data_IF_023859760944
#
_entry.id   IF_023859760944
#
_cell.length_a   1.000
_cell.length_b   1.000
_cell.length_c   1.000
_cell.angle_alpha   90.00
_cell.angle_beta   90.00
_cell.angle_gamma   90.00
#
_symmetry.space_group_name_H-M   'P 1'
#
loop_
_entity.id
_entity.type
_entity.pdbx_description
1 polymer ?
#
# COMPACT_ATOMS: atom_id res chain seq x y z
N UNK A 1 -0.38 6.14 -13.60
CA UNK A 1 -1.46 5.19 -13.01
C UNK A 1 -1.16 4.50 -11.91
N UNK A 2 -0.13 4.73 -11.40
CA UNK A 2 0.30 4.21 -9.31
C UNK A 2 0.41 5.20 -9.09
N UNK A 3 0.26 6.73 -9.07
CA UNK A 3 0.37 7.70 -8.32
C UNK A 3 -1.13 8.02 -8.55
N UNK A 4 -2.42 7.80 -8.99
CA UNK A 4 -3.71 7.58 -9.18
C UNK A 4 -4.26 7.13 -7.98
N UNK A 5 -3.63 5.74 -8.19
CA UNK A 5 -3.96 4.85 -7.24
C UNK A 5 -3.61 4.99 -6.03
N UNK A 6 -2.52 5.20 -5.28
CA UNK A 6 -2.60 5.45 -4.09
C UNK A 6 -3.21 6.89 -3.92
N UNK A 7 -3.65 7.74 -4.40
CA UNK A 7 -4.19 9.38 -4.04
C UNK A 7 -5.87 8.57 -3.76
N UNK A 8 -6.38 7.82 -5.13
CA UNK A 8 -7.37 7.68 -4.54
C UNK A 8 -8.05 6.45 -3.45
N UNK A 9 -7.13 5.94 -2.93
CA UNK A 9 -6.93 5.05 -1.82
C UNK A 9 -7.02 5.51 -0.50
N UNK A 10 -6.05 6.87 -0.55
CA UNK A 10 -6.09 7.72 1.21
C UNK A 10 -6.67 9.31 0.58
N UNK A 11 -7.64 8.86 -0.48
CA UNK A 11 -8.55 10.41 -0.18
C UNK A 11 -9.72 10.54 0.71
N UNK A 12 -10.44 8.92 0.53
CA UNK A 12 -11.44 8.90 1.63
C UNK A 12 -11.07 8.56 3.07
N UNK A 13 -9.91 7.99 2.90
CA UNK A 13 -9.44 7.76 4.40
C UNK A 13 -8.90 9.02 5.01
N UNK A 14 -8.36 10.19 4.20
CA UNK A 14 -8.30 11.60 4.73
C UNK A 14 -9.36 12.30 5.45
N UNK A 15 -10.48 12.22 4.96
CA UNK A 15 -11.68 12.99 4.72
C UNK A 15 -12.25 12.57 6.04
N UNK A 16 -12.18 10.76 6.36
CA UNK A 16 -12.58 9.74 7.09
C UNK A 16 -12.40 10.69 8.96
N UNK A 17 -10.78 10.23 8.52
CA UNK A 17 -9.55 11.19 9.73
C UNK A 17 -10.33 12.09 10.20
N UNK A 18 -10.38 13.18 9.16
CA UNK A 18 -10.77 15.02 9.56
C UNK A 18 -12.54 14.35 10.01
N UNK A 19 -13.06 13.85 9.91
CA UNK A 19 -14.66 13.73 10.30
C UNK A 19 -14.51 13.51 11.43
N UNK A 20 -13.70 12.32 11.69
CA UNK A 20 -13.60 11.23 13.34
C UNK A 20 -13.10 12.47 14.18
N UNK A 21 -11.97 13.31 13.70
CA UNK A 21 -11.35 14.46 14.74
C UNK A 21 -12.42 15.27 14.95
N UNK A 22 -13.00 16.22 14.17
CA UNK A 22 -14.10 16.95 14.43
C UNK A 22 -15.37 16.66 15.13
N UNK A 23 -15.49 15.40 15.28
CA UNK A 23 -16.53 14.65 15.25
C UNK A 23 -16.09 14.25 17.17
N UNK A 24 -14.95 14.18 17.17
CA UNK A 24 -14.46 14.17 18.46
C UNK A 24 -13.99 14.92 19.46
N UNK A 25 -13.14 16.05 19.19
CA UNK A 25 -13.48 17.65 19.22
C UNK A 25 -14.95 17.77 19.66
N UNK A 26 -16.52 17.68 19.42
CA UNK A 26 -17.13 18.28 19.92
C UNK A 26 -17.78 17.41 20.81
N UNK A 27 -16.96 15.84 21.05
CA UNK A 27 -17.50 14.88 21.80
C UNK A 27 -16.90 14.82 23.20
N UNK A 28 -15.49 15.01 23.22
CA UNK A 28 -14.72 15.35 24.71
C UNK A 28 -15.31 16.40 25.14
N UNK A 29 -16.04 17.53 24.36
CA UNK A 29 -16.48 18.47 25.60
C UNK A 29 -17.95 18.51 26.50
N UNK A 30 -18.68 16.47 25.99
CA UNK A 30 -19.89 16.47 26.57
C UNK A 30 -19.67 15.38 27.56
N UNK A 31 -18.37 13.97 27.07
CA UNK A 31 -18.29 12.79 27.31
C UNK A 31 -17.09 12.48 28.23
N UNK A 32 -16.68 13.60 29.06
CA UNK A 32 -15.54 13.17 30.18
C UNK A 32 -16.01 12.13 30.77
N UNK A 33 -17.03 11.33 31.32
CA UNK A 33 -17.43 10.48 31.80
C UNK A 33 -18.20 9.14 31.51
N UNK A 34 -17.44 8.28 31.45
CA UNK A 34 -17.99 6.89 31.09
C UNK A 34 -18.17 6.27 29.60
N UNK A 35 -17.01 4.89 29.89
CA UNK A 35 -16.88 3.93 28.81
C UNK A 35 -15.83 3.77 27.96
N UNK A 36 -14.38 4.12 28.97
CA UNK A 36 -13.94 2.89 28.53
C UNK A 36 -14.38 1.88 28.06
N UNK A 37 -13.82 0.92 26.93
CA UNK A 37 -14.22 -0.82 26.46
C UNK A 37 -15.22 -0.58 26.02
N UNK A 38 -15.46 -1.01 23.82
CA UNK A 38 -16.00 -1.80 22.91
C UNK A 38 -16.07 -0.89 21.98
N UNK A 39 -14.86 -0.60 21.84
CA UNK A 39 -15.17 -0.44 20.09
C UNK A 39 -13.61 0.12 19.34
N UNK A 40 -12.77 -1.27 19.42
CA UNK A 40 -11.67 -1.47 18.89
C UNK A 40 -12.08 -1.34 16.97
N UNK A 41 -12.82 -0.28 16.67
CA UNK A 41 -12.73 -0.20 14.85
C UNK A 41 -11.11 0.80 14.88
N UNK A 42 -10.71 0.33 13.98
CA UNK A 42 -8.68 1.03 14.34
C UNK A 42 -9.18 2.32 13.84
N UNK A 43 -9.07 2.95 14.61
CA UNK A 43 -9.07 4.49 14.29
C UNK A 43 -7.61 4.50 13.84
N UNK A 44 -7.34 5.30 12.45
CA UNK A 44 -6.21 5.13 11.74
C UNK A 44 -5.29 6.05 12.93
N UNK A 45 -4.01 6.06 13.26
CA UNK A 45 -3.55 6.50 14.02
C UNK A 45 -2.76 7.89 13.52
N UNK A 46 -2.61 7.62 11.72
CA UNK A 46 -2.03 8.61 11.50
C UNK A 46 -2.93 8.95 10.40
N UNK A 47 -3.41 9.69 9.54
CA UNK A 47 -3.91 10.03 8.22
C UNK A 47 -2.96 9.79 7.25
N UNK A 48 -1.53 9.18 6.87
CA UNK A 48 -0.84 8.78 5.84
C UNK A 48 -0.32 7.73 6.51
N UNK A 49 0.09 7.01 5.07
CA UNK A 49 0.58 5.49 5.38
C UNK A 49 2.22 5.80 5.16
N UNK A 50 2.28 4.55 6.23
CA UNK A 50 4.02 4.52 6.22
C UNK A 50 4.61 4.14 4.89
N UNK A 51 5.68 5.33 4.92
CA UNK A 51 6.69 5.57 3.58
C UNK A 51 7.34 4.30 3.15
N UNK A 52 7.52 3.16 3.70
CA UNK A 52 7.62 2.04 3.68
C UNK A 52 6.75 1.33 2.76
N UNK A 53 5.87 1.32 2.87
CA UNK A 53 4.63 0.79 2.37
C UNK A 53 4.56 1.31 0.59
N UNK A 54 4.79 2.71 0.77
CA UNK A 54 4.39 3.57 -0.83
C UNK A 54 5.69 2.65 -1.82
N UNK A 55 6.61 2.46 -0.91
CA UNK A 55 8.28 2.02 -1.27
C UNK A 55 7.73 0.63 -1.92
N UNK A 56 7.39 0.06 -1.48
CA UNK A 56 6.89 -1.42 -1.60
C UNK A 56 5.97 -1.69 -3.04
N UNK A 57 4.55 -0.28 -2.83
CA UNK A 57 4.10 -0.46 -3.87
C UNK A 57 4.67 -0.10 -5.04
N UNK A 58 5.51 0.67 -4.85
CA UNK A 58 6.32 1.24 -6.48
C UNK A 58 7.03 -0.19 -6.96
N UNK A 59 7.51 -0.98 -6.68
CA UNK A 59 7.76 -2.41 -6.84
C UNK A 59 7.16 -3.28 -6.97
N UNK A 60 6.31 -3.25 -6.49
CA UNK A 60 4.56 -4.35 -6.66
C UNK A 60 4.25 -4.44 -7.48
N UNK A 61 3.97 -5.19 -8.70
CA UNK A 61 3.62 -6.07 -10.12
C UNK A 61 1.95 -5.53 -10.31
N UNK A 62 1.44 -4.67 -9.35
CA UNK A 62 0.33 -4.28 -9.19
C UNK A 62 -0.22 -2.86 -9.43
N UNK A 63 -1.27 -2.07 -9.75
CA UNK A 63 -1.35 -0.92 -9.65
C UNK A 63 -2.71 -0.95 -8.53
N UNK A 64 -3.24 -1.06 -7.96
CA UNK A 64 -3.82 -0.97 -6.43
C UNK A 64 -3.25 -0.72 -5.41
N UNK A 65 -3.70 0.04 -4.57
CA UNK A 65 -2.46 0.59 -2.88
C UNK A 65 -3.21 -0.05 -2.47
N UNK A 66 -2.14 -0.65 -1.03
CA UNK A 66 -3.04 -1.51 -0.24
C UNK A 66 -1.74 -1.14 0.97
N UNK A 67 -1.90 -1.23 2.22
CA UNK A 67 -1.16 -1.03 3.46
C UNK A 67 -0.66 -2.25 3.55
N UNK A 68 -1.43 -3.60 3.69
CA UNK A 68 -0.78 -5.06 3.22
C UNK A 68 -1.21 -5.68 2.29
N UNK A 69 -0.02 -6.33 1.84
CA UNK A 69 -0.62 -7.10 0.51
C UNK A 69 -0.20 -8.73 1.06
N UNK A 70 -0.56 -9.35 0.58
CA UNK A 70 -0.26 -11.06 0.20
C UNK A 70 1.31 -11.70 0.28
N UNK A 71 1.67 -11.72 1.32
CA UNK A 71 3.38 -12.21 1.43
C UNK A 71 3.72 -13.74 1.31
N UNK A 72 4.32 -14.53 0.01
CA UNK A 72 4.86 -15.43 -0.11
C UNK A 72 5.50 -15.93 1.46
N UNK A 73 5.55 -17.08 2.04
CA UNK A 73 6.66 -17.68 3.11
C UNK A 73 7.81 -17.40 2.96
N UNK A 74 8.20 -17.82 1.89
CA UNK A 74 10.00 -17.75 1.59
C UNK A 74 10.25 -17.02 -0.23
N UNK A 75 11.08 -16.54 0.23
CA UNK A 75 11.74 -16.06 -1.33
C UNK A 75 12.81 -17.56 -2.46
N UNK A 76 11.81 -17.93 -3.21
CA UNK A 76 12.17 -19.08 -4.30
C UNK A 76 13.66 -18.48 -4.78
N UNK A 77 14.77 -18.16 -4.60
CA UNK A 77 15.80 -17.53 -5.50
C UNK A 77 15.81 -18.08 -6.91
N UNK A 78 15.91 -19.50 -6.58
CA UNK A 78 16.29 -19.96 -8.19
C UNK A 78 15.05 -20.35 -8.79
N UNK A 79 13.79 -19.47 -8.87
CA UNK A 79 13.21 -19.63 -9.72
C UNK A 79 13.16 -17.79 -10.05
N UNK A 80 13.71 -16.93 -9.67
CA UNK A 80 13.86 -15.97 -9.28
C UNK A 80 15.19 -15.38 -10.97
N UNK A 81 16.18 -16.09 -10.19
CA UNK A 81 17.25 -16.50 -11.21
C UNK A 81 17.23 -17.04 -12.99
N UNK A 82 16.16 -18.18 -12.62
CA UNK A 82 15.47 -18.44 -13.85
C UNK A 82 14.90 -17.53 -14.40
N UNK A 83 13.84 -16.73 -14.07
CA UNK A 83 13.33 -15.77 -14.86
C UNK A 83 13.78 -14.52 -15.03
N UNK A 84 15.13 -14.15 -14.47
CA UNK A 84 16.24 -13.18 -15.14
C UNK A 84 16.98 -13.82 -16.21
N UNK A 85 17.45 -14.79 -16.05
CA UNK A 85 18.39 -15.89 -17.54
C UNK A 85 17.04 -15.52 -18.59
N UNK A 86 16.28 -15.61 -18.29
CA UNK A 86 14.93 -15.63 -19.61
C UNK A 86 14.86 -14.51 -19.87
N UNK A 87 14.47 -13.17 -19.30
CA UNK A 87 14.41 -12.43 -19.89
C UNK A 87 15.86 -11.74 -20.61
N UNK A 88 16.78 -11.89 -19.81
CA UNK A 88 17.85 -11.61 -20.58
C UNK A 88 18.34 -12.53 -21.92
N UNK A 89 18.03 -13.33 -21.72
CA UNK A 89 18.16 -14.48 -23.27
C UNK A 89 16.88 -13.89 -24.40
N UNK A 90 15.81 -13.40 -23.98
CA UNK A 90 15.10 -13.04 -24.81
C UNK A 90 15.27 -11.85 -25.29
N UNK A 91 15.74 -10.39 -24.56
CA UNK A 91 16.00 -9.40 -24.97
C UNK A 91 17.37 -9.25 -26.15
N UNK A 92 18.74 -10.36 -25.48
CA UNK A 92 19.82 -10.99 -26.71
C UNK A 92 18.84 -11.40 -27.78
N UNK A 93 17.95 -12.27 -27.80
CA UNK A 93 17.55 -12.80 -29.15
C UNK A 93 17.16 -11.68 -29.86
N UNK A 94 15.86 -10.68 -28.82
CA UNK A 94 15.41 -9.39 -29.71
C UNK A 94 16.40 -8.71 -30.39
N UNK A 95 17.58 -8.58 -29.81
CA UNK A 95 18.34 -7.75 -30.51
C UNK A 95 18.97 -8.51 -31.37
N UNK A 96 19.40 -9.88 -31.30
CA UNK A 96 20.02 -10.40 -32.76
C UNK A 96 18.94 -10.31 -33.78
N UNK A 97 17.78 -10.47 -33.51
CA UNK A 97 16.22 -10.39 -34.34
C UNK A 97 15.98 -9.25 -35.44
N UNK A 98 16.57 -7.99 -34.69
CA UNK A 98 16.34 -6.57 -34.98
C UNK A 98 17.63 -6.33 -35.81
N UNK A 99 19.33 -6.26 -35.25
CA UNK A 99 20.38 -5.68 -35.88
C UNK A 99 20.94 -6.91 -36.81
N UNK A 100 20.38 -8.03 -37.12
CA UNK A 100 20.66 -8.57 -38.07
C UNK A 100 19.15 -8.76 -38.85
#
# INVERSE_FOLDING_TARGET
MKTHAFVRENTPRALLYGQIHSEKDKTEHITENQLNDQQAYSIPNSPCPEFSKYIYFIFAPTLIYRDSYPRTSSIRWNYVIAQLTQFVAAAFFGYYLFYR
#
